data_IF_263036734538
#
_entry.id   IF_263036734538
#
_cell.length_a   1.000
_cell.length_b   1.000
_cell.length_c   1.000
_cell.angle_alpha   90.00
_cell.angle_beta   90.00
_cell.angle_gamma   90.00
#
_symmetry.space_group_name_H-M   'P 1'
#
loop_
_entity.id
_entity.type
_entity.pdbx_description
1 polymer ?
#
# COMPACT_ATOMS: atom_id res chain seq x y z
N UNK A 1 -9.30 26.07 -23.86
CA UNK A 1 -10.25 24.87 -24.28
C UNK A 1 -9.97 23.84 -23.50
N UNK A 2 -10.61 24.07 -21.83
CA UNK A 2 -10.18 22.87 -20.85
C UNK A 2 -11.23 21.36 -20.52
N UNK A 3 -11.44 20.00 -21.02
CA UNK A 3 -12.12 19.28 -21.12
C UNK A 3 -12.53 19.24 -19.97
N UNK A 4 -14.01 19.29 -19.62
CA UNK A 4 -14.50 18.83 -18.12
C UNK A 4 -15.01 17.46 -18.36
N UNK A 5 -14.12 16.42 -17.76
CA UNK A 5 -14.94 15.15 -17.37
C UNK A 5 -16.08 15.73 -16.19
N UNK A 6 -16.93 15.11 -16.65
CA UNK A 6 -18.20 14.96 -15.60
C UNK A 6 -17.84 13.99 -15.38
N UNK A 7 -17.55 13.51 -14.01
CA UNK A 7 -17.88 12.17 -12.92
C UNK A 7 -19.16 12.29 -12.67
N UNK A 8 -19.89 11.26 -13.00
CA UNK A 8 -21.26 10.98 -12.24
C UNK A 8 -20.59 9.11 -12.06
N UNK A 9 -20.57 8.88 -10.72
CA UNK A 9 -20.75 8.23 -10.22
C UNK A 9 -20.95 7.83 -8.73
N UNK A 10 -22.20 7.03 -8.00
CA UNK A 10 -22.50 7.04 -7.23
C UNK A 10 -21.69 5.77 -6.04
N UNK A 11 -21.24 6.18 -5.03
CA UNK A 11 -20.19 5.32 -4.11
C UNK A 11 -21.14 5.84 -2.58
N UNK A 12 -20.99 4.65 -2.37
CA UNK A 12 -22.20 4.57 -0.68
C UNK A 12 -20.99 3.61 -0.17
N UNK A 13 -20.09 4.29 1.11
CA UNK A 13 -18.96 3.84 2.17
C UNK A 13 -20.16 3.03 3.57
N UNK A 14 -19.63 1.66 4.00
CA UNK A 14 -19.45 1.23 5.20
C UNK A 14 -18.42 1.58 6.04
N UNK A 15 -19.00 1.69 7.51
CA UNK A 15 -18.02 2.19 8.53
C UNK A 15 -17.80 0.51 8.89
N UNK A 16 -17.09 -0.10 8.53
CA UNK A 16 -16.38 -1.58 9.14
C UNK A 16 -15.56 -1.11 10.71
N UNK A 17 -16.21 -1.90 11.58
CA UNK A 17 -15.74 -2.54 12.71
C UNK A 17 -14.48 -3.75 12.73
N UNK A 18 -13.37 -3.52 13.04
CA UNK A 18 -12.35 -5.15 13.22
C UNK A 18 -13.30 -6.40 13.29
N UNK A 19 -12.65 -7.03 12.69
CA UNK A 19 -12.63 -8.87 13.08
C UNK A 19 -11.35 -9.02 12.88
N UNK A 20 -10.96 -9.76 14.15
CA UNK A 20 -9.63 -10.48 14.28
C UNK A 20 -9.80 -11.58 13.86
N UNK A 21 -8.83 -12.34 12.75
CA UNK A 21 -9.06 -13.62 12.35
C UNK A 21 -8.54 -14.75 13.65
N UNK A 22 -9.56 -15.79 13.90
CA UNK A 22 -8.86 -16.88 14.30
C UNK A 22 -9.31 -18.70 13.33
N UNK A 23 -8.71 -19.38 13.06
CA UNK A 23 -8.58 -20.02 11.92
C UNK A 23 -9.93 -21.35 11.96
N UNK A 24 -10.15 -21.95 11.28
CA UNK A 24 -10.71 -22.89 10.85
C UNK A 24 -11.62 -22.71 9.63
N UNK A 25 -11.88 -23.37 8.70
CA UNK A 25 -12.50 -23.74 7.39
C UNK A 25 -13.73 -23.70 7.29
N UNK A 26 -14.28 -23.07 6.75
CA UNK A 26 -15.96 -23.32 5.82
C UNK A 26 -17.14 -22.55 6.04
N UNK A 27 -17.13 -21.58 5.19
CA UNK A 27 -18.65 -20.89 4.81
C UNK A 27 -18.99 -20.61 3.72
N UNK A 28 -20.09 -21.63 3.17
CA UNK A 28 -21.06 -21.89 2.23
C UNK A 28 -22.50 -21.02 2.74
N UNK A 29 -22.41 -19.96 2.11
CA UNK A 29 -23.83 -19.29 1.73
C UNK A 29 -25.00 -20.20 0.93
N UNK A 30 -25.61 -20.63 2.00
CA UNK A 30 -27.57 -21.06 1.77
C UNK A 30 -27.43 -21.67 3.67
N UNK A 31 -28.49 -20.91 3.83
CA UNK A 31 -29.70 -21.43 4.81
C UNK A 31 -29.29 -23.11 6.21
N UNK A 32 -28.32 -22.38 6.80
CA UNK A 32 -28.15 -23.84 8.04
C UNK A 32 -28.74 -23.29 9.52
N UNK A 33 -30.12 -23.94 9.78
CA UNK A 33 -30.21 -24.05 11.15
C UNK A 33 -28.87 -24.78 11.77
N UNK A 34 -27.90 -24.20 12.79
CA UNK A 34 -27.10 -24.84 13.34
C UNK A 34 -27.37 -24.09 14.80
N UNK A 35 -28.11 -24.69 15.87
CA UNK A 35 -28.07 -24.48 17.44
C UNK A 35 -26.42 -24.04 17.54
N UNK A 36 -26.29 -22.83 17.98
CA UNK A 36 -25.64 -22.30 19.24
C UNK A 36 -25.41 -21.09 19.27
N UNK A 37 -25.48 -20.37 20.45
CA UNK A 37 -26.09 -18.75 20.69
C UNK A 37 -25.44 -18.33 20.18
N UNK A 38 -24.55 -18.16 18.95
CA UNK A 38 -23.87 -16.73 18.62
C UNK A 38 -24.84 -15.76 18.68
N UNK A 39 -24.90 -14.95 19.33
CA UNK A 39 -25.54 -13.43 20.11
C UNK A 39 -24.64 -12.67 18.28
N UNK A 40 -25.11 -13.24 17.03
CA UNK A 40 -24.99 -12.40 15.63
C UNK A 40 -26.47 -10.89 15.98
N UNK A 41 -25.95 -9.95 16.10
CA UNK A 41 -26.64 -9.01 15.74
C UNK A 41 -26.55 -8.17 14.27
N UNK A 42 -27.53 -8.71 13.35
CA UNK A 42 -27.92 -8.41 12.06
C UNK A 42 -27.86 -6.76 12.54
N UNK A 43 -26.96 -6.02 12.58
CA UNK A 43 -27.08 -4.92 12.04
C UNK A 43 -27.08 -4.62 10.56
N UNK A 44 -28.07 -5.11 9.79
CA UNK A 44 -28.11 -4.31 8.50
C UNK A 44 -27.89 -3.23 8.33
N UNK A 45 -26.77 -2.03 8.36
CA UNK A 45 -26.78 -1.12 8.16
C UNK A 45 -27.09 -0.69 6.29
N UNK A 46 -28.17 -0.21 5.83
CA UNK A 46 -27.85 0.12 4.55
C UNK A 46 -27.15 0.86 4.21
N UNK A 47 -26.13 1.23 3.59
CA UNK A 47 -24.69 2.08 3.14
C UNK A 47 -25.91 3.51 2.43
N UNK A 48 -25.42 4.52 3.01
CA UNK A 48 -25.99 5.94 2.71
C UNK A 48 -24.94 6.91 1.71
N UNK A 49 -25.48 7.02 0.49
CA UNK A 49 -24.66 8.29 -0.20
C UNK A 49 -23.95 9.23 0.62
N UNK A 50 -22.73 9.12 0.68
CA UNK A 50 -22.00 10.31 1.16
C UNK A 50 -21.65 11.32 0.08
N UNK A 51 -21.40 12.32 0.26
CA UNK A 51 -21.48 13.64 -0.15
C UNK A 51 -19.99 13.37 -0.94
N UNK A 52 -19.76 14.03 -2.08
CA UNK A 52 -18.14 13.86 -2.74
C UNK A 52 -17.56 15.14 -1.87
N UNK A 53 -16.56 15.07 -1.17
CA UNK A 53 -15.88 16.32 -0.55
C UNK A 53 -15.31 17.21 -2.10
N UNK A 54 -15.89 18.23 -1.70
CA UNK A 54 -15.93 19.67 -2.74
C UNK A 54 -14.39 20.19 -3.02
N UNK A 55 -13.71 19.79 -3.14
CA UNK A 55 -12.14 20.41 -3.24
C UNK A 55 -11.89 21.35 -3.50
N UNK A 56 -12.90 23.04 -4.11
CA UNK A 56 -12.78 24.05 -4.02
C UNK A 56 -12.97 24.24 -2.84
N UNK A 57 -13.63 23.62 -1.78
CA UNK A 57 -14.01 24.62 -0.20
C UNK A 57 -12.80 23.99 0.55
N UNK A 58 -11.97 23.78 0.17
CA UNK A 58 -11.37 22.87 1.26
C UNK A 58 -10.00 24.17 1.01
N UNK A 59 -9.79 24.93 2.08
CA UNK A 59 -8.46 25.76 2.71
C UNK A 59 -7.18 25.14 2.29
N UNK A 60 -6.75 24.98 1.56
CA UNK A 60 -5.62 24.48 0.55
C UNK A 60 -4.55 26.25 0.55
N UNK A 61 -3.37 24.97 0.93
CA UNK A 61 -2.17 26.48 1.23
C UNK A 61 -1.26 26.33 -0.12
N UNK A 62 -1.06 27.19 -0.64
CA UNK A 62 0.01 27.20 -1.74
C UNK A 62 1.95 27.42 -1.09
N UNK A 63 1.92 27.71 0.00
CA UNK A 63 3.25 27.97 0.21
C UNK A 63 3.25 26.55 1.66
N UNK A 64 4.26 25.54 0.93
CA UNK A 64 4.13 23.82 1.71
C UNK A 64 5.38 23.86 2.13
N UNK A 65 6.22 23.47 3.18
CA UNK A 65 7.06 22.60 3.13
C UNK A 65 7.54 21.26 3.42
N UNK A 66 7.87 20.27 2.23
CA UNK A 66 7.97 19.58 2.22
C UNK A 66 9.53 18.75 2.48
N UNK A 67 9.85 17.77 2.88
CA UNK A 67 10.97 16.97 2.95
C UNK A 67 12.08 17.07 1.95
N UNK A 68 11.39 17.09 0.82
CA UNK A 68 12.18 17.11 -0.38
C UNK A 68 11.15 18.72 -0.79
N UNK A 69 12.65 19.46 -0.99
CA UNK A 69 12.10 20.99 -1.59
C UNK A 69 11.96 20.74 -3.04
N UNK A 70 12.19 19.63 -3.42
CA UNK A 70 11.96 19.63 -5.28
C UNK A 70 10.72 18.97 -4.97
N UNK A 71 10.07 17.90 -4.87
CA UNK A 71 8.76 17.83 -4.96
C UNK A 71 8.47 18.14 -5.88
N UNK A 72 7.75 17.33 -6.34
CA UNK A 72 6.49 17.72 -7.62
C UNK A 72 5.39 18.39 -7.76
N UNK A 73 4.90 19.00 -8.26
CA UNK A 73 3.39 19.97 -7.54
C UNK A 73 2.24 18.75 -7.94
N UNK A 74 2.02 17.94 -7.96
CA UNK A 74 1.29 16.72 -8.06
C UNK A 74 1.53 16.25 -6.09
N UNK A 75 2.92 15.54 -6.13
CA UNK A 75 3.34 15.29 -4.46
C UNK A 75 2.76 16.73 -3.74
N UNK A 76 3.13 18.10 -3.96
CA UNK A 76 2.62 19.25 -3.02
C UNK A 76 1.30 19.57 -3.02
N UNK A 77 0.28 19.41 -4.29
CA UNK A 77 -0.98 19.26 -4.13
C UNK A 77 -1.58 18.22 -3.15
N UNK A 78 -0.95 17.16 -3.43
CA UNK A 78 -1.63 16.28 -2.68
C UNK A 78 -1.40 16.30 -1.11
N UNK A 79 -0.13 16.91 -0.46
CA UNK A 79 0.32 17.14 0.80
C UNK A 79 -0.69 18.37 0.94
N UNK A 80 -1.01 19.46 0.26
CA UNK A 80 -2.16 20.52 0.67
C UNK A 80 -3.25 19.82 0.69
N UNK A 81 -3.82 18.86 -0.02
CA UNK A 81 -5.26 18.27 0.11
C UNK A 81 -5.48 18.05 1.29
N UNK A 82 -4.40 16.99 1.46
CA UNK A 82 -4.29 16.03 2.71
C UNK A 82 -4.55 16.98 4.01
N UNK A 83 -4.01 18.38 4.28
CA UNK A 83 -3.61 18.82 5.31
C UNK A 83 -5.00 19.94 5.49
N UNK A 84 -5.46 20.43 3.91
CA UNK A 84 -6.73 20.75 4.26
C UNK A 84 -7.91 20.16 4.65
N UNK A 85 -8.06 18.44 4.03
CA UNK A 85 -9.15 17.82 4.33
C UNK A 85 -9.02 17.76 6.34
N UNK A 86 -7.64 17.38 7.12
CA UNK A 86 -7.42 17.30 8.31
C UNK A 86 -8.10 18.45 8.86
N UNK A 87 -7.97 19.55 8.52
CA UNK A 87 -9.07 20.16 9.10
C UNK A 87 -11.02 20.21 9.26
N UNK A 88 -11.39 19.32 8.30
CA UNK A 88 -12.53 19.12 8.56
C UNK A 88 -12.90 17.61 9.65
N UNK A 89 -14.39 17.72 9.25
CA UNK A 89 -15.05 16.10 10.05
C UNK A 89 -14.77 14.84 9.30
N UNK A 90 -14.20 15.15 8.39
CA UNK A 90 -14.40 13.93 6.79
C UNK A 90 -13.02 13.15 7.09
N UNK A 91 -12.90 11.95 6.69
CA UNK A 91 -12.04 10.61 7.06
C UNK A 91 -11.44 10.11 5.80
N UNK A 92 -10.31 10.05 5.66
CA UNK A 92 -9.98 8.95 3.75
C UNK A 92 -10.05 7.41 4.56
N UNK A 93 -11.00 6.46 4.16
CA UNK A 93 -10.76 5.16 4.36
C UNK A 93 -9.46 4.43 3.66
N UNK A 94 -8.81 4.22 3.94
CA UNK A 94 -7.51 3.47 3.37
C UNK A 94 -7.81 1.56 3.47
N UNK A 95 -6.80 1.00 2.67
CA UNK A 95 -7.02 -0.15 2.74
C UNK A 95 -5.50 -0.41 2.14
N UNK A 96 -5.30 -1.73 3.04
CA UNK A 96 -4.50 -2.32 2.17
C UNK A 96 -4.57 -3.30 1.37
N UNK A 97 -3.75 -3.11 -0.19
CA UNK A 97 -3.66 -4.15 -0.91
C UNK A 97 -5.20 -3.91 -1.96
N UNK A 98 -5.68 -2.95 -1.68
CA UNK A 98 -7.22 -3.12 -1.90
C UNK A 98 -7.96 -2.99 -3.42
N UNK A 99 -7.10 -3.26 -4.28
CA UNK A 99 -7.19 -3.33 -5.94
C UNK A 99 -6.40 -4.70 -6.44
N UNK A 100 -5.61 -5.58 -5.70
CA UNK A 100 -4.97 -6.52 -6.52
C UNK A 100 -5.00 -7.45 -5.13
N UNK A 101 -5.51 -7.60 -4.13
CA UNK A 101 -5.93 -8.97 -3.19
C UNK A 101 -7.22 -8.40 -2.84
N UNK A 102 -7.98 -9.47 -2.77
CA UNK A 102 -8.94 -10.03 -2.28
C UNK A 102 -9.37 -10.93 -1.57
N UNK A 103 -9.98 -11.07 -0.79
CA UNK A 103 -10.43 -11.81 0.13
C UNK A 103 -11.34 -12.96 0.18
N UNK A 104 -12.68 -12.52 -0.60
CA UNK A 104 -13.76 -13.36 -0.97
C UNK A 104 -14.34 -13.05 -2.64
N UNK A 105 -14.83 -14.40 -3.00
CA UNK A 105 -15.30 -14.24 -4.35
C UNK A 105 -14.14 -13.52 -5.59
N UNK A 106 -13.18 -14.33 -5.51
CA UNK A 106 -12.18 -14.22 -6.45
C UNK A 106 -12.20 -13.67 -8.16
N UNK A 107 -13.17 -14.77 -8.54
CA UNK A 107 -13.55 -14.75 -9.73
C UNK A 107 -14.83 -14.47 -10.21
N UNK A 108 -15.27 -13.28 -9.27
CA UNK A 108 -16.88 -12.34 -9.69
C UNK A 108 -16.34 -11.36 -9.25
N UNK A 109 -17.30 -10.25 -9.64
CA UNK A 109 -17.14 -8.91 -9.88
C UNK A 109 -16.09 -7.98 -10.17
N UNK A 110 -15.60 -7.31 -9.02
CA UNK A 110 -14.61 -6.25 -9.30
C UNK A 110 -13.54 -6.72 -8.31
N UNK A 111 -11.86 -6.32 -8.76
CA UNK A 111 -10.79 -6.73 -8.06
C UNK A 111 -10.67 -6.26 -6.78
N UNK A 112 -11.51 -5.75 -6.30
CA UNK A 112 -11.31 -4.65 -4.94
C UNK A 112 -12.91 -5.18 -3.99
N UNK A 113 -12.51 -5.66 -2.61
CA UNK A 113 -13.94 -6.38 -1.68
C UNK A 113 -14.17 -4.75 -1.21
N UNK A 114 -13.75 -3.45 -1.35
CA UNK A 114 -14.23 -2.54 -0.94
C UNK A 114 -15.07 -2.25 -2.07
N UNK A 115 -14.52 -2.16 -3.71
CA UNK A 115 -15.50 -1.94 -4.39
C UNK A 115 -16.84 -2.62 -4.45
N UNK A 116 -16.62 -3.93 -4.21
CA UNK A 116 -17.86 -4.95 -4.60
C UNK A 116 -19.00 -4.24 -3.12
N UNK A 117 -18.40 -3.74 -2.06
CA UNK A 117 -19.61 -3.37 -1.43
C UNK A 117 -19.85 -2.33 -1.61
N UNK A 118 -19.10 -1.28 -1.95
CA UNK A 118 -19.40 0.15 -2.03
C UNK A 118 -19.54 0.94 -2.94
N UNK A 119 -19.39 -0.11 -4.50
CA UNK A 119 -19.20 0.82 -5.18
C UNK A 119 -17.68 1.84 -5.80
N UNK A 120 -17.05 1.85 -4.89
CA UNK A 120 -15.34 2.35 -5.42
C UNK A 120 -14.41 1.89 -4.54
N UNK A 121 -12.81 2.21 -5.02
CA UNK A 121 -12.13 1.24 -3.83
C UNK A 121 -12.01 2.19 -3.03
N UNK A 122 -11.29 1.91 -2.03
CA UNK A 122 -10.70 2.95 -1.47
C UNK A 122 -10.10 4.22 -1.60
N UNK A 123 -10.28 5.36 -0.53
CA UNK A 123 -9.56 6.65 -1.02
C UNK A 123 -8.07 6.64 -0.96
N UNK A 124 -7.61 5.59 0.25
CA UNK A 124 -6.16 5.66 0.24
C UNK A 124 -5.77 3.76 0.25
N UNK A 125 -5.25 3.57 -1.21
CA UNK A 125 -5.02 2.37 -1.33
C UNK A 125 -3.53 2.03 -1.04
N UNK A 126 -2.97 0.86 0.15
CA UNK A 126 -2.03 0.61 0.56
C UNK A 126 -1.74 -0.66 -0.50
N UNK A 127 -0.18 -0.17 -0.58
CA UNK A 127 0.91 -1.12 -1.40
C UNK A 127 1.80 -1.35 -0.47
N UNK A 128 2.96 -2.20 -0.90
CA UNK A 128 4.51 -2.42 0.08
C UNK A 128 5.91 -2.20 -0.92
N UNK A 129 7.09 -1.97 -0.37
CA UNK A 129 8.13 -2.18 -1.47
C UNK A 129 8.76 -3.06 -0.53
N UNK A 130 8.37 -4.53 -0.11
CA UNK A 130 8.54 -5.41 -0.38
C UNK A 130 9.56 -6.34 -1.42
N UNK A 131 8.71 -5.78 -2.42
CA UNK A 131 8.92 -6.51 -3.71
C UNK A 131 8.41 -8.17 -3.62
N UNK A 132 7.88 -8.82 -2.81
CA UNK A 132 7.78 -10.31 -3.03
C UNK A 132 6.55 -10.14 -4.35
N UNK A 133 6.84 -11.29 -5.32
CA UNK A 133 6.06 -12.01 -6.34
C UNK A 133 4.73 -12.02 -5.75
N UNK A 134 4.31 -12.49 -4.45
CA UNK A 134 3.05 -12.50 -4.06
C UNK A 134 2.90 -11.17 -3.82
N UNK A 135 3.41 -10.26 -2.76
CA UNK A 135 2.55 -8.82 -2.87
C UNK A 135 2.02 -8.31 -4.00
N UNK A 136 2.64 -7.98 -5.10
CA UNK A 136 2.46 -7.30 -6.49
C UNK A 136 1.55 -8.35 -7.19
N UNK A 137 1.35 -9.20 -6.93
CA UNK A 137 0.74 -10.35 -7.72
C UNK A 137 1.11 -10.65 -9.25
N UNK A 138 2.50 -11.17 -8.89
CA UNK A 138 3.42 -11.14 -10.43
C UNK A 138 2.94 -12.85 -10.37
N UNK A 139 2.46 -12.44 -11.81
CA UNK A 139 1.90 -13.88 -12.08
C UNK A 139 3.12 -14.56 -13.33
N UNK A 140 3.43 -15.89 -14.07
CA UNK A 140 4.14 -16.58 -14.29
C UNK A 140 3.97 -15.84 -16.38
N UNK A 141 2.52 -15.47 -16.27
CA UNK A 141 2.36 -14.71 -17.55
C UNK A 141 3.37 -13.16 -17.74
N UNK A 142 2.94 -12.52 -16.54
CA UNK A 142 3.64 -11.38 -16.17
C UNK A 142 5.17 -11.39 -16.77
N UNK A 143 5.84 -12.44 -15.88
CA UNK A 143 7.14 -12.80 -16.16
C UNK A 143 7.49 -13.10 -17.55
N UNK A 144 6.47 -13.60 -18.44
CA UNK A 144 6.81 -14.24 -20.14
C UNK A 144 6.74 -13.00 -20.72
N UNK A 145 5.85 -11.97 -19.98
CA UNK A 145 6.07 -10.54 -21.03
C UNK A 145 6.90 -9.83 -20.37
N UNK A 146 7.97 -9.96 -20.03
CA UNK A 146 9.12 -9.19 -19.19
C UNK A 146 8.86 -8.46 -18.23
N UNK A 147 7.62 -8.49 -17.42
CA UNK A 147 7.23 -7.52 -16.47
C UNK A 147 7.95 -8.23 -15.30
N UNK A 148 8.37 -7.41 -14.60
CA UNK A 148 8.63 -7.53 -12.88
C UNK A 148 8.43 -7.29 -12.21
N UNK A 149 9.00 -7.10 -10.68
CA UNK A 149 7.65 -6.73 -9.51
C UNK A 149 7.80 -5.06 -9.66
N UNK A 150 8.88 -4.55 -10.58
CA UNK A 150 8.96 -2.74 -10.14
C UNK A 150 7.69 -2.29 -11.21
N UNK A 151 7.78 -3.24 -12.22
CA UNK A 151 6.93 -2.75 -13.55
C UNK A 151 5.71 -3.32 -12.67
N UNK A 152 5.41 -4.31 -12.14
CA UNK A 152 4.55 -4.91 -11.75
C UNK A 152 3.28 -3.59 -10.88
N UNK A 153 4.25 -3.17 -9.93
CA UNK A 153 4.12 -2.80 -9.04
C UNK A 153 4.03 -0.72 -9.29
N UNK A 154 4.43 -0.51 -10.30
CA UNK A 154 4.14 0.69 -11.30
C UNK A 154 2.63 0.62 -11.76
N UNK A 155 1.94 -0.25 -12.39
CA UNK A 155 0.98 -0.56 -13.23
C UNK A 155 0.22 -0.48 -12.41
N UNK A 156 0.17 -1.43 -11.35
CA UNK A 156 -0.80 -1.22 -10.23
C UNK A 156 -0.91 0.01 -9.47
N UNK A 157 -0.21 0.91 -9.03
CA UNK A 157 -0.33 2.40 -8.38
C UNK A 157 -0.91 3.17 -9.84
N UNK A 158 -0.49 3.07 -11.10
CA UNK A 158 -1.27 3.47 -12.07
C UNK A 158 -2.91 3.64 -12.58
N UNK A 159 -3.09 2.03 -12.08
CA UNK A 159 -4.41 1.99 -12.33
C UNK A 159 -5.38 2.17 -10.62
N UNK A 160 -4.55 2.45 -10.11
CA UNK A 160 -5.00 3.03 -8.61
C UNK A 160 -5.31 4.73 -8.73
N UNK A 161 -4.52 5.37 -9.68
CA UNK A 161 -4.60 6.65 -9.27
C UNK A 161 -5.63 7.22 -10.93
N UNK A 162 -5.91 6.19 -11.70
CA UNK A 162 -6.57 6.40 -13.00
C UNK A 162 -8.57 6.29 -12.59
N UNK A 163 -8.29 5.69 -11.26
CA UNK A 163 -9.68 5.34 -10.32
C UNK A 163 -9.60 6.66 -9.35
N UNK A 164 -8.82 7.39 -8.84
CA UNK A 164 -8.62 8.56 -7.88
C UNK A 164 -8.20 8.42 -7.06
N UNK A 165 -7.49 7.17 -6.56
CA UNK A 165 -7.21 6.85 -5.43
C UNK A 165 -5.66 7.51 -4.76
N UNK A 166 -5.61 7.41 -3.49
CA UNK A 166 -4.37 8.35 -3.62
C UNK A 166 -3.10 7.01 -2.51
N UNK A 167 -1.80 6.72 -3.11
CA UNK A 167 -1.01 5.80 -3.17
C UNK A 167 -0.17 5.96 -1.72
N UNK A 168 -0.58 5.40 -0.75
CA UNK A 168 0.26 4.87 0.27
C UNK A 168 1.13 3.60 0.36
N UNK A 169 2.86 3.34 0.61
CA UNK A 169 3.92 2.70 0.74
C UNK A 169 4.31 2.45 1.42
N UNK A 170 4.07 1.17 2.16
CA UNK A 170 4.56 0.65 3.09
C UNK A 170 6.06 0.30 2.70
N UNK A 171 7.50 -0.23 3.50
CA UNK A 171 8.49 -0.78 3.17
C UNK A 171 8.60 -2.21 4.27
N UNK A 172 8.21 -3.36 4.17
CA UNK A 172 8.43 -4.55 4.44
C UNK A 172 10.51 -4.67 3.63
N UNK A 173 11.26 -4.44 4.55
CA UNK A 173 12.37 -4.52 3.75
C UNK A 173 13.04 -5.59 4.73
N UNK A 174 13.56 -6.43 3.87
CA UNK A 174 14.05 -7.75 3.87
C UNK A 174 15.51 -7.80 5.24
N UNK A 175 15.94 -8.86 5.57
CA UNK A 175 16.97 -8.96 6.22
C UNK A 175 17.96 -8.53 5.20
N UNK A 176 18.77 -7.82 5.15
CA UNK A 176 20.18 -7.80 4.17
C UNK A 176 20.99 -8.32 4.31
N UNK A 177 21.60 -9.49 5.59
CA UNK A 177 22.62 -10.22 5.72
C UNK A 177 21.79 -11.79 5.20
N UNK A 178 20.47 -11.92 4.86
CA UNK A 178 20.06 -13.10 4.52
C UNK A 178 20.18 -12.48 2.60
N UNK A 179 20.21 -11.87 2.28
CA UNK A 179 19.98 -11.43 0.79
C UNK A 179 21.80 -11.18 0.23
N UNK A 180 22.34 -10.97 1.45
CA UNK A 180 23.90 -11.25 1.13
C UNK A 180 24.20 -12.58 0.84
N UNK A 181 24.12 -13.27 1.80
CA UNK A 181 23.88 -14.47 1.98
C UNK A 181 23.76 -15.41 0.43
N UNK A 182 22.44 -15.11 -0.41
CA UNK A 182 22.05 -15.49 -1.66
C UNK A 182 22.86 -14.86 -2.46
N UNK A 183 24.11 -14.19 -2.35
CA UNK A 183 24.72 -13.89 -3.30
C UNK A 183 23.77 -12.89 -4.63
N UNK A 184 24.66 -12.29 -5.54
CA UNK A 184 24.17 -11.88 -6.76
C UNK A 184 23.52 -12.97 -7.52
N UNK A 185 22.55 -12.24 -8.69
CA UNK A 185 21.77 -13.17 -9.66
C UNK A 185 22.83 -13.39 -11.12
N UNK A 186 22.84 -14.06 -12.02
CA UNK A 186 23.15 -13.44 -12.49
C UNK A 186 23.42 -12.64 -13.82
N UNK A 187 22.51 -11.40 -13.45
CA UNK A 187 22.48 -10.29 -13.90
C UNK A 187 23.12 -9.24 -13.04
N UNK A 188 23.80 -9.45 -12.13
CA UNK A 188 24.76 -8.91 -10.64
C UNK A 188 24.29 -8.29 -9.90
N UNK A 189 22.87 -8.36 -9.57
CA UNK A 189 22.31 -7.91 -9.06
C UNK A 189 21.44 -8.75 -7.71
N UNK A 190 21.58 -8.26 -6.36
CA UNK A 190 20.64 -8.82 -5.54
C UNK A 190 18.97 -9.57 -5.35
N UNK A 191 19.01 -10.30 -4.82
CA UNK A 191 17.40 -11.13 -4.93
C UNK A 191 16.62 -10.44 -3.67
N UNK A 192 15.78 -9.57 -3.74
CA UNK A 192 15.37 -9.14 -2.16
C UNK A 192 13.54 -10.13 -2.32
N UNK A 193 13.13 -10.93 -3.02
CA UNK A 193 12.07 -11.27 -3.39
C UNK A 193 11.82 -11.98 -1.45
N UNK A 194 12.57 -12.49 -1.22
CA UNK A 194 12.04 -13.30 -0.27
C UNK A 194 11.43 -12.17 1.32
N UNK A 195 10.73 -12.51 1.79
CA UNK A 195 10.24 -11.90 3.26
C UNK A 195 10.83 -12.28 4.05
N UNK A 196 11.26 -10.90 4.93
CA UNK A 196 12.63 -11.77 5.92
C UNK A 196 12.78 -10.22 7.06
N UNK A 197 12.16 -9.26 6.85
CA UNK A 197 11.72 -8.36 7.65
C UNK A 197 11.64 -8.14 9.12
N UNK A 198 10.90 -9.93 9.57
CA UNK A 198 10.79 -10.40 11.06
C UNK A 198 12.10 -11.20 11.36
N UNK A 199 13.05 -10.98 10.76
CA UNK A 199 14.20 -12.05 11.09
C UNK A 199 15.19 -11.00 11.33
N UNK A 200 15.47 -10.67 12.77
CA UNK A 200 15.50 -9.07 13.88
C UNK A 200 17.05 -9.52 14.21
N UNK A 201 17.76 -11.10 13.66
CA UNK A 201 19.26 -11.22 14.57
C UNK A 201 20.22 -10.41 13.47
N UNK A 202 21.05 -10.16 13.45
CA UNK A 202 22.47 -9.75 12.64
C UNK A 202 23.05 -8.19 13.20
N UNK A 203 21.90 -7.41 13.80
CA UNK A 203 22.46 -6.19 13.92
C UNK A 203 22.49 -5.51 12.88
N UNK A 204 21.42 -5.36 11.68
CA UNK A 204 20.90 -5.32 10.70
C UNK A 204 21.22 -3.39 10.34
N UNK A 205 20.66 -2.49 11.37
CA UNK A 205 20.73 -1.08 11.13
C UNK A 205 22.09 -0.56 11.24
N UNK A 206 22.68 -1.29 12.26
CA UNK A 206 24.17 -0.96 12.46
C UNK A 206 25.06 -1.02 10.86
N UNK A 207 24.91 -2.28 10.24
CA UNK A 207 25.44 -2.64 8.75
C UNK A 207 25.01 -2.61 7.63
N UNK A 208 23.96 -1.68 7.98
CA UNK A 208 23.49 -1.28 5.93
C UNK A 208 23.86 -0.02 6.32
N UNK A 209 24.49 1.21 7.41
CA UNK A 209 24.66 2.39 7.53
C UNK A 209 26.20 2.37 6.77
N UNK A 210 26.45 3.85 6.09
CA UNK A 210 27.48 3.69 5.46
C UNK A 210 28.78 3.16 5.85
N UNK A 211 29.62 2.67 5.44
CA UNK A 211 30.74 2.15 5.60
C UNK A 211 30.46 0.60 6.36
N UNK A 212 29.35 0.13 6.23
CA UNK A 212 28.70 -1.46 6.75
C UNK A 212 28.67 -2.29 6.13
N UNK A 213 29.08 -3.41 6.10
CA UNK A 213 29.16 -4.79 5.08
C UNK A 213 28.01 -4.89 4.67
N UNK A 214 27.00 -4.43 4.86
CA UNK A 214 25.56 -4.43 4.35
C UNK A 214 25.10 -2.95 3.26
N UNK A 215 25.92 -2.19 3.40
CA UNK A 215 25.45 -0.89 2.89
C UNK A 215 24.98 -1.07 1.12
N UNK A 216 25.88 -2.06 0.52
CA UNK A 216 25.70 -2.03 -0.85
C UNK A 216 24.88 -2.33 -1.08
N UNK A 217 24.37 -3.89 -0.42
CA UNK A 217 22.82 -4.45 -0.17
C UNK A 217 21.78 -4.01 0.16
N UNK A 218 22.13 -3.11 0.95
CA UNK A 218 21.12 -1.73 1.28
C UNK A 218 20.80 -1.02 0.28
N UNK A 219 21.83 -0.32 -0.62
CA UNK A 219 21.96 0.73 -1.62
C UNK A 219 20.65 0.15 -2.76
N UNK A 220 21.34 -1.20 -3.12
CA UNK A 220 20.74 -1.84 -4.18
C UNK A 220 19.33 -2.25 -4.10
N UNK A 221 18.83 -1.90 -2.49
CA UNK A 221 17.15 -2.30 -2.45
C UNK A 221 16.18 -0.34 -2.43
N UNK A 222 17.35 0.09 -2.41
CA UNK A 222 16.82 1.65 -2.42
C UNK A 222 17.13 2.09 -3.61
N UNK A 223 18.22 1.36 -4.97
CA UNK A 223 17.77 1.44 -6.08
C UNK A 223 16.62 1.46 -7.10
N UNK A 224 16.46 0.30 -6.31
CA UNK A 224 14.97 -0.61 -6.86
C UNK A 224 13.85 0.45 -6.53
N UNK A 225 13.74 1.03 -5.44
CA UNK A 225 12.59 1.99 -4.99
C UNK A 225 12.67 3.26 -6.16
N UNK A 226 14.24 3.63 -6.02
CA UNK A 226 14.15 4.93 -6.94
C UNK A 226 13.78 4.73 -8.36
N UNK A 227 13.68 3.09 -8.73
CA UNK A 227 13.13 2.88 -10.28
C UNK A 227 11.85 3.36 -10.24
N UNK A 228 11.32 2.32 -9.32
CA UNK A 228 9.86 2.73 -8.84
C UNK A 228 9.61 4.17 -8.77
N UNK A 229 9.87 5.27 -7.54
CA UNK A 229 9.60 6.51 -7.44
C UNK A 229 9.93 6.88 -9.05
N UNK A 230 10.61 6.78 -9.75
CA UNK A 230 11.02 8.07 -11.22
C UNK A 230 9.68 7.16 -12.27
N UNK A 231 9.44 5.96 -12.19
CA UNK A 231 8.24 5.86 -12.88
C UNK A 231 6.77 6.16 -12.63
N UNK A 232 6.69 6.25 -10.96
CA UNK A 232 5.15 7.14 -10.78
C UNK A 232 5.39 8.28 -10.98
N UNK A 233 7.05 8.99 -10.47
CA UNK A 233 6.78 10.56 -10.60
C UNK A 233 6.73 10.82 -11.97
N UNK A 234 7.40 10.38 -13.46
CA UNK A 234 7.00 10.53 -14.61
C UNK A 234 5.68 10.20 -14.69
N UNK A 235 4.55 9.49 -14.19
CA UNK A 235 3.37 9.22 -14.44
C UNK A 235 2.74 10.13 -14.17
N UNK A 236 3.10 11.30 -12.95
CA UNK A 236 2.39 12.13 -12.03
C UNK A 236 1.96 12.01 -11.17
N UNK A 237 2.63 10.66 -10.21
CA UNK A 237 1.64 9.61 -9.21
C UNK A 237 2.36 10.24 -7.75
N UNK A 238 1.71 10.64 -7.08
CA UNK A 238 2.80 11.05 -5.60
C UNK A 238 2.47 9.80 -4.93
N UNK A 239 3.74 9.78 -3.70
CA UNK A 239 3.14 8.62 -2.68
C UNK A 239 3.58 8.61 -1.65
N UNK A 240 2.70 8.44 -0.18
CA UNK A 240 2.54 8.50 0.94
C UNK A 240 3.98 7.51 1.09
N UNK A 241 5.17 7.80 1.23
CA UNK A 241 6.00 6.78 1.75
C UNK A 241 6.27 6.69 3.56
N UNK A 242 6.26 5.16 3.59
CA UNK A 242 6.14 4.85 4.95
C UNK A 242 7.14 4.01 5.29
N UNK A 243 9.07 4.27 5.25
CA UNK A 243 10.06 3.17 5.73
C UNK A 243 9.80 2.82 7.22
N UNK A 244 10.34 2.00 7.44
CA UNK A 244 10.92 1.47 9.12
C UNK A 244 9.86 1.87 10.33
N UNK A 245 8.19 1.26 9.70
CA UNK A 245 7.33 1.47 10.09
C UNK A 245 7.09 0.64 11.58
N UNK A 246 6.74 1.10 12.96
CA UNK A 246 6.36 0.24 14.08
C UNK A 246 7.57 0.01 14.22
N UNK A 247 8.74 0.58 14.42
CA UNK A 247 9.93 1.04 14.55
C UNK A 247 10.33 1.26 16.72
N UNK A 248 9.20 0.91 17.13
CA UNK A 248 8.65 0.91 18.59
C UNK A 248 8.41 -0.27 19.09
N UNK A 249 7.99 -1.42 18.06
CA UNK A 249 8.51 -2.70 18.81
C UNK A 249 9.49 -3.10 18.45
N UNK A 250 9.59 -5.06 17.96
CA UNK A 250 10.57 -5.68 18.19
C UNK A 250 10.64 -6.83 17.51
N UNK A 251 9.25 -6.78 16.67
CA UNK A 251 9.36 -7.84 15.59
C UNK A 251 9.64 -7.65 14.38
N UNK A 252 10.73 -6.50 13.89
CA UNK A 252 11.55 -6.30 12.75
C UNK A 252 12.49 -5.87 12.72
N UNK A 253 13.81 -5.95 12.21
CA UNK A 253 14.94 -6.04 12.37
C UNK A 253 15.49 -4.37 12.63
N UNK A 254 14.77 -3.63 12.53
CA UNK A 254 14.64 -1.57 12.82
C UNK A 254 13.75 -1.89 13.36
N UNK A 255 13.89 -2.83 14.68
CA UNK A 255 12.20 -2.36 15.84
C UNK A 255 13.35 -1.73 16.81
N UNK A 256 12.94 -1.19 18.27
CA UNK A 256 13.89 -0.59 19.33
C UNK A 256 14.49 -1.76 19.75
N UNK A 257 14.51 -2.83 20.54
CA UNK A 257 15.67 -3.51 20.53
C UNK A 257 16.83 -3.90 19.67
N UNK A 258 16.88 -3.20 18.88
CA UNK A 258 18.06 -3.74 17.29
C UNK A 258 18.57 -2.41 16.93
N UNK A 259 18.34 -1.47 18.12
CA UNK A 259 18.52 0.55 17.26
C UNK A 259 18.14 1.13 18.64
N UNK A 260 19.77 1.76 18.75
CA UNK A 260 20.28 2.71 19.49
C UNK A 260 18.93 3.88 19.44
N UNK A 261 18.72 5.05 20.84
CA UNK A 261 17.62 5.47 20.57
C UNK A 261 18.74 7.03 20.54
#
# INVERSE_FOLDING_TARGET
MVRKKIFKNVSYILALSFITTIGGSNIFLRKVYAQSEAVYSDKISVPQKQDVINISQLDTQSNINLVDFNATKETRALYSYLRALGKTDKVLYGHQNDTHRKAVLNDSFSNSDTKDVTGSISAICGIDASYTADEVGLTDEDKANGIDEIQKCANMAIDIDKQGGIITMSAHMPNFELVKEKGKKDDGKYDYSEYSSNITTGNIVARIMPGGDLNDVYLGYLDRLSELANKLSDAGIPVLFRPFHENHGSWFWWGKAFCDE
#
